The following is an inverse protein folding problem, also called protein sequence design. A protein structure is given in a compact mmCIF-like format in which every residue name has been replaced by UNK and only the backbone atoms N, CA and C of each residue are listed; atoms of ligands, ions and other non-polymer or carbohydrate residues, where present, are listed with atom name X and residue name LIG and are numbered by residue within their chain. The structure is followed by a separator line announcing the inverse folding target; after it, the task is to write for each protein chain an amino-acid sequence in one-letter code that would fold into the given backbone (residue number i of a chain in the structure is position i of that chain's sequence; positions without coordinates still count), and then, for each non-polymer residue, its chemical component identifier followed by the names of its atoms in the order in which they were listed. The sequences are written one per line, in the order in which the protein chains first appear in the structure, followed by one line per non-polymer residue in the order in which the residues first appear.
data_IF_727831978032
#
_entry.id   IF_727831978032
#
_cell.length_a   1.000
_cell.length_b   1.000
_cell.length_c   1.000
_cell.angle_alpha   90.00
_cell.angle_beta   90.00
_cell.angle_gamma   90.00
#
_symmetry.space_group_name_H-M   'P 1'
#
loop_
_entity.id
_entity.type
_entity.pdbx_description
1 polymer ?
#
# COMPACT_ATOMS: atom_id res chain seq x y z
N UNK A 1 3.25 -38.66 -21.12
CA UNK A 1 1.96 -37.94 -21.64
C UNK A 1 1.84 -36.48 -22.54
N UNK A 2 1.16 -36.70 -23.04
CA UNK A 2 1.18 -35.96 -24.53
C UNK A 2 0.65 -34.90 -24.01
N UNK A 3 0.78 -33.29 -24.28
CA UNK A 3 -0.02 -31.82 -23.75
C UNK A 3 -1.61 -32.86 -23.51
N UNK A 4 -2.27 -32.76 -24.66
CA UNK A 4 -3.32 -33.04 -24.64
C UNK A 4 -3.77 -34.41 -23.28
N UNK A 5 -3.16 -35.19 -23.39
CA UNK A 5 -3.88 -36.33 -22.21
C UNK A 5 -3.29 -35.56 -20.83
N UNK A 6 -1.81 -34.60 -20.63
CA UNK A 6 -2.32 -33.88 -19.53
C UNK A 6 -3.00 -33.17 -18.84
N UNK A 7 -4.01 -32.11 -19.64
CA UNK A 7 -5.12 -31.47 -19.55
C UNK A 7 -5.89 -32.23 -19.22
N UNK A 8 -6.68 -33.36 -19.96
CA UNK A 8 -7.54 -34.18 -19.35
C UNK A 8 -7.34 -35.05 -17.99
N UNK A 9 -6.15 -34.77 -17.75
CA UNK A 9 -6.12 -35.98 -16.40
C UNK A 9 -6.38 -34.77 -15.24
N UNK A 10 -5.82 -33.77 -15.34
CA UNK A 10 -5.80 -32.82 -13.88
C UNK A 10 -7.29 -31.57 -14.53
N UNK A 11 -8.12 -32.28 -15.46
CA UNK A 11 -9.27 -31.45 -15.38
C UNK A 11 -9.27 -30.00 -15.70
N UNK A 12 -7.99 -29.79 -16.62
CA UNK A 12 -8.04 -28.04 -16.68
C UNK A 12 -7.28 -27.95 -18.57
N UNK A 13 -7.71 -26.81 -18.39
CA UNK A 13 -6.85 -26.66 -20.04
C UNK A 13 -5.61 -26.63 -20.57
N UNK A 14 -4.91 -27.10 -21.73
CA UNK A 14 -3.92 -27.46 -22.63
C UNK A 14 -3.13 -26.03 -22.72
N UNK A 15 -3.53 -25.17 -22.07
CA UNK A 15 -2.64 -23.35 -21.77
C UNK A 15 -2.95 -23.48 -20.45
N UNK A 16 -3.04 -24.03 -19.38
CA UNK A 16 -3.00 -23.81 -18.07
C UNK A 16 -1.54 -25.28 -18.09
N UNK A 17 -1.49 -26.43 -18.74
CA UNK A 17 -0.49 -27.03 -18.71
C UNK A 17 0.49 -26.22 -19.03
N UNK A 18 0.72 -25.66 -19.66
CA UNK A 18 1.60 -25.03 -20.04
C UNK A 18 2.19 -23.95 -19.32
N UNK A 19 1.20 -22.97 -18.81
CA UNK A 19 1.72 -22.04 -17.59
C UNK A 19 2.04 -22.81 -16.28
N UNK A 20 1.30 -24.11 -15.96
CA UNK A 20 2.45 -24.83 -14.95
C UNK A 20 4.08 -25.24 -14.92
N UNK A 21 4.18 -25.88 -16.94
CA UNK A 21 5.39 -25.73 -17.27
C UNK A 21 6.42 -24.71 -17.62
N UNK A 22 6.05 -23.38 -17.85
CA UNK A 22 6.01 -22.00 -17.38
C UNK A 22 6.66 -21.84 -16.42
N UNK A 23 5.77 -22.04 -15.03
CA UNK A 23 5.96 -21.74 -14.11
C UNK A 23 7.23 -22.64 -13.12
N UNK A 24 7.75 -23.33 -13.72
CA UNK A 24 8.67 -24.94 -13.19
C UNK A 24 8.10 -26.12 -11.91
N UNK A 25 6.40 -25.45 -12.40
CA UNK A 25 5.71 -26.86 -11.39
C UNK A 25 5.86 -28.29 -12.07
N UNK A 26 5.65 -28.17 -13.25
CA UNK A 26 6.17 -29.30 -13.87
C UNK A 26 6.78 -29.51 -14.85
N UNK A 27 7.86 -30.49 -14.97
CA UNK A 27 8.87 -30.64 -16.68
C UNK A 27 8.18 -30.67 -17.83
N UNK A 28 8.71 -30.31 -18.63
CA UNK A 28 8.64 -30.66 -20.07
C UNK A 28 10.20 -31.02 -21.28
N UNK A 29 9.51 -32.10 -21.32
CA UNK A 29 11.12 -32.67 -22.09
C UNK A 29 10.58 -32.46 -23.24
N UNK A 30 11.17 -31.92 -24.46
CA UNK A 30 10.52 -32.18 -26.20
C UNK A 30 11.56 -32.53 -26.73
N UNK A 31 10.69 -34.46 -26.97
CA UNK A 31 11.30 -34.86 -28.56
C UNK A 31 11.24 -34.36 -29.59
N UNK A 32 12.18 -34.48 -30.49
CA UNK A 32 11.75 -34.53 -32.05
C UNK A 32 11.14 -35.56 -32.27
N UNK A 33 9.94 -35.35 -32.95
CA UNK A 33 9.23 -36.19 -33.77
C UNK A 33 9.13 -35.66 -35.19
N UNK A 34 8.54 -36.88 -36.26
CA UNK A 34 8.63 -36.59 -37.85
C UNK A 34 8.08 -35.05 -38.16
N UNK A 35 7.01 -34.32 -37.18
CA UNK A 35 6.45 -32.82 -37.88
C UNK A 35 6.47 -32.44 -36.47
N UNK A 36 7.81 -32.05 -35.94
CA UNK A 36 8.30 -30.91 -35.08
C UNK A 36 8.71 -31.19 -33.71
N UNK A 37 8.50 -30.56 -32.56
CA UNK A 37 9.02 -30.70 -31.30
C UNK A 37 7.84 -31.22 -30.29
N UNK A 38 7.72 -32.40 -30.27
CA UNK A 38 6.76 -32.92 -29.02
C UNK A 38 6.87 -32.64 -27.76
N UNK A 39 5.49 -32.24 -27.26
CA UNK A 39 5.75 -31.82 -25.49
C UNK A 39 5.35 -33.43 -24.36
N UNK A 40 6.40 -33.54 -24.17
CA UNK A 40 5.99 -34.89 -23.28
C UNK A 40 6.00 -34.21 -21.33
N UNK A 41 5.06 -34.84 -20.73
CA UNK A 41 4.74 -34.48 -19.63
C UNK A 41 4.95 -35.88 -18.52
N UNK A 42 5.72 -35.54 -17.69
CA UNK A 42 6.12 -36.84 -16.35
C UNK A 42 4.71 -37.20 -15.82
N UNK A 43 3.94 -37.90 -16.02
CA UNK A 43 2.72 -38.39 -15.24
C UNK A 43 3.04 -38.02 -13.43
N UNK A 44 4.19 -38.71 -13.29
CA UNK A 44 4.31 -38.57 -11.54
C UNK A 44 4.57 -37.14 -11.59
N UNK A 45 4.65 -36.39 -12.13
CA UNK A 45 4.55 -34.44 -11.91
C UNK A 45 3.10 -33.92 -11.55
N UNK A 46 2.74 -34.56 -12.58
CA UNK A 46 1.38 -34.27 -12.91
C UNK A 46 0.08 -34.81 -11.66
N UNK A 47 0.26 -36.18 -11.36
CA UNK A 47 -0.43 -36.77 -10.12
C UNK A 47 0.33 -36.06 -8.70
N UNK A 48 1.41 -35.57 -8.50
CA UNK A 48 1.44 -34.38 -7.61
C UNK A 48 0.76 -33.34 -7.37
N UNK A 49 0.69 -32.37 -8.48
CA UNK A 49 0.30 -31.47 -9.02
C UNK A 49 -1.35 -31.90 -8.48
N UNK A 50 -2.04 -32.66 -8.78
CA UNK A 50 -3.31 -32.89 -8.63
C UNK A 50 -3.76 -33.03 -6.89
N UNK A 51 -2.38 -33.72 -6.53
CA UNK A 51 -2.52 -33.57 -4.51
C UNK A 51 -2.64 -32.18 -4.20
N UNK A 52 -1.52 -31.95 -4.43
CA UNK A 52 -1.63 -30.47 -4.32
C UNK A 52 -2.90 -29.58 -3.97
N UNK A 53 -3.72 -29.52 -5.54
CA UNK A 53 -4.56 -28.76 -6.22
C UNK A 53 -6.04 -29.20 -4.89
N UNK A 54 -5.80 -30.23 -4.59
CA UNK A 54 -7.02 -30.96 -4.13
C UNK A 54 -6.90 -31.13 -2.24
N UNK A 55 -5.28 -30.97 -1.89
CA UNK A 55 -4.96 -30.04 -0.13
C UNK A 55 -5.86 -29.18 -0.19
N UNK A 56 -6.74 -29.14 1.05
CA UNK A 56 -7.91 -27.73 1.16
C UNK A 56 -6.48 -26.66 1.63
N UNK A 57 -6.33 -25.83 0.88
CA UNK A 57 -5.78 -24.73 1.16
C UNK A 57 -6.18 -24.02 2.32
N UNK A 58 -5.80 -24.32 3.42
CA UNK A 58 -5.84 -23.67 4.66
C UNK A 58 -5.35 -22.01 4.24
N UNK A 59 -6.18 -21.26 3.93
CA UNK A 59 -6.24 -20.07 4.41
C UNK A 59 -6.34 -18.96 5.68
N UNK A 60 -5.28 -18.70 6.00
CA UNK A 60 -5.73 -17.65 7.67
C UNK A 60 -6.75 -16.52 6.98
N UNK A 61 -7.88 -16.67 7.18
CA UNK A 61 -8.96 -15.86 6.95
C UNK A 61 -8.63 -15.16 8.13
N UNK A 62 -7.67 -13.80 8.01
CA UNK A 62 -7.65 -12.95 8.96
C UNK A 62 -9.24 -12.78 9.33
N UNK A 63 -9.82 -13.16 10.69
CA UNK A 63 -10.99 -13.06 10.84
C UNK A 63 -11.16 -11.17 11.12
N UNK A 64 -12.02 -10.27 10.73
CA UNK A 64 -11.69 -9.07 11.53
C UNK A 64 -12.40 -9.41 12.74
N UNK A 65 -11.10 -8.79 14.32
CA UNK A 65 -11.62 -8.89 14.94
C UNK A 65 -12.50 -7.88 15.35
N UNK A 66 -13.81 -8.52 14.77
CA UNK A 66 -15.26 -7.42 14.73
C UNK A 66 -15.45 -6.90 15.73
N UNK A 67 -15.29 -5.66 15.80
CA UNK A 67 -16.54 -5.56 16.87
C UNK A 67 -17.94 -5.42 15.90
N UNK A 68 -18.74 -6.38 16.40
CA UNK A 68 -19.96 -6.72 15.99
C UNK A 68 -20.73 -5.07 15.97
N UNK A 69 -20.62 -4.49 15.00
CA UNK A 69 -21.34 -3.18 14.40
C UNK A 69 -22.07 -3.65 13.93
N UNK A 70 -23.33 -4.22 14.56
CA UNK A 70 -24.68 -4.89 13.93
C UNK A 70 -24.80 -3.75 12.40
N UNK A 71 -24.66 -4.53 10.79
CA UNK A 71 -24.32 -3.74 9.56
C UNK A 71 -25.90 -2.77 9.00
N UNK A 72 -27.23 -3.23 9.57
CA UNK A 72 -28.22 -2.83 9.31
C UNK A 72 -28.41 -1.36 10.11
N UNK A 73 -27.78 -0.92 11.04
CA UNK A 73 -28.27 0.59 11.73
C UNK A 73 -26.95 1.59 10.82
N UNK A 74 -26.13 0.96 10.55
CA UNK A 74 -25.18 1.93 10.16
C UNK A 74 -25.41 2.52 8.57
N UNK A 75 -25.91 1.52 7.98
CA UNK A 75 -26.35 1.45 6.70
C UNK A 75 -27.84 2.30 6.81
N UNK A 76 -28.39 2.14 7.50
CA UNK A 76 -29.97 2.32 7.38
C UNK A 76 -29.98 3.89 7.30
N UNK A 77 -29.10 4.22 7.99
CA UNK A 77 -28.99 6.36 7.98
C UNK A 77 -29.14 6.64 6.47
N UNK A 78 -28.00 6.30 5.83
CA UNK A 78 -27.18 6.45 4.62
C UNK A 78 -28.48 6.23 3.46
N UNK A 79 -29.29 5.46 3.68
CA UNK A 79 -30.73 5.64 2.97
C UNK A 79 -31.42 6.76 2.53
N UNK A 80 -31.42 7.79 3.95
CA UNK A 80 -32.40 8.56 4.11
C UNK A 80 -31.24 9.78 4.25
N UNK A 81 -30.42 9.78 3.64
CA UNK A 81 -29.41 11.03 3.41
C UNK A 81 -29.59 11.78 1.78
N UNK A 82 -29.57 12.31 1.66
CA UNK A 82 -29.62 13.12 -0.10
C UNK A 82 -28.41 12.53 -0.74
N UNK A 83 -28.87 12.39 -1.81
CA UNK A 83 -27.72 12.06 -2.79
C UNK A 83 -26.54 12.50 -2.17
N UNK A 84 -26.67 14.23 -2.54
CA UNK A 84 -25.47 15.46 -2.44
C UNK A 84 -24.82 15.25 -1.19
N UNK A 85 -25.28 14.78 -0.08
CA UNK A 85 -24.62 14.49 1.21
C UNK A 85 -23.79 13.07 1.35
N UNK A 86 -23.82 12.51 0.48
CA UNK A 86 -23.68 10.52 0.15
C UNK A 86 -21.90 11.46 -0.67
N UNK A 87 -22.43 12.54 -1.72
CA UNK A 87 -21.62 12.68 -2.58
C UNK A 87 -20.28 13.22 -2.16
N UNK A 88 -20.52 14.52 -0.77
CA UNK A 88 -19.86 15.18 -0.25
C UNK A 88 -19.12 14.70 0.73
N UNK A 89 -19.37 13.48 1.69
CA UNK A 89 -19.23 12.32 2.40
C UNK A 89 -18.04 11.68 1.58
N UNK A 90 -18.38 11.08 0.47
CA UNK A 90 -17.67 10.40 -0.05
C UNK A 90 -16.03 11.10 -0.48
N UNK A 91 -16.57 12.56 -0.77
CA UNK A 91 -15.53 12.93 -1.74
C UNK A 91 -13.93 13.37 -0.22
N UNK A 92 -14.79 13.62 1.09
CA UNK A 92 -14.30 14.11 2.14
C UNK A 92 -13.36 12.66 3.21
N UNK A 93 -13.68 11.40 2.44
CA UNK A 93 -13.56 10.32 3.14
C UNK A 93 -12.24 9.97 2.11
N UNK A 94 -12.52 10.03 0.48
CA UNK A 94 -11.52 9.89 -0.33
C UNK A 94 -10.06 10.73 0.25
N UNK A 95 -10.21 12.05 0.14
CA UNK A 95 -9.28 12.98 0.38
C UNK A 95 -8.63 12.84 2.14
N UNK A 96 -9.17 12.00 2.56
CA UNK A 96 -9.08 11.77 4.05
C UNK A 96 -7.52 10.97 3.71
N UNK A 97 -8.24 9.70 3.07
CA UNK A 97 -7.50 8.25 2.16
C UNK A 97 -6.58 8.99 1.90
N UNK A 98 -6.60 9.77 0.60
CA UNK A 98 -5.14 9.96 0.34
C UNK A 98 -4.48 10.35 1.18
N UNK A 99 -4.62 11.05 2.52
CA UNK A 99 -3.50 11.43 3.35
C UNK A 99 -2.88 10.29 4.37
N UNK A 100 -3.82 9.22 4.43
CA UNK A 100 -3.32 7.86 5.12
C UNK A 100 -2.38 7.28 4.42
N UNK A 101 -2.45 7.50 2.83
CA UNK A 101 -1.74 6.77 2.11
C UNK A 101 -0.33 7.50 2.19
N UNK A 102 -0.29 8.72 2.09
CA UNK A 102 0.88 9.39 2.68
C UNK A 102 2.07 9.07 3.75
N UNK A 103 1.43 8.21 4.89
CA UNK A 103 1.80 7.91 6.44
C UNK A 103 2.38 6.84 5.93
N UNK A 104 2.33 5.91 4.77
CA UNK A 104 3.17 4.76 4.64
C UNK A 104 4.40 4.70 3.18
N UNK A 105 4.70 6.27 3.02
CA UNK A 105 5.55 6.80 2.61
C UNK A 105 6.73 7.14 3.42
N UNK A 106 7.90 6.36 3.45
CA UNK A 106 9.44 6.38 3.85
C UNK A 106 9.99 8.25 4.01
N UNK A 107 9.70 8.93 2.90
CA UNK A 107 9.98 10.37 2.43
C UNK A 107 8.90 10.50 1.59
N UNK A 108 9.16 12.53 2.15
CA UNK A 108 7.75 13.12 1.47
C UNK A 108 8.70 14.03 0.52
N UNK A 109 7.60 14.52 -0.24
CA UNK A 109 8.00 15.85 -1.02
C UNK A 109 7.00 16.98 -0.28
N UNK A 110 7.85 18.01 -0.61
CA UNK A 110 7.02 19.27 0.53
C UNK A 110 5.43 19.78 0.07
N UNK A 111 5.27 19.26 -0.92
CA UNK A 111 3.44 19.18 -1.47
C UNK A 111 3.01 18.70 -0.67
N UNK A 112 3.54 17.28 -0.43
CA UNK A 112 2.69 15.85 0.42
C UNK A 112 2.76 16.55 1.93
N UNK A 113 4.20 16.70 2.10
CA UNK A 113 4.49 17.07 3.74
C UNK A 113 3.49 18.47 4.14
N UNK A 114 2.99 19.13 3.07
CA UNK A 114 2.22 20.49 3.34
C UNK A 114 0.48 20.16 3.35
N UNK A 115 0.41 19.14 2.75
CA UNK A 115 -0.72 18.36 2.50
C UNK A 115 -1.14 17.45 3.62
N UNK A 116 0.04 16.85 4.42
CA UNK A 116 -0.13 15.96 5.64
C UNK A 116 -0.20 16.92 7.05
N UNK A 117 0.78 18.36 6.81
CA UNK A 117 0.72 19.07 8.15
C UNK A 117 -0.39 19.77 8.30
N UNK A 118 -0.83 20.42 7.00
CA UNK A 118 -1.54 21.70 6.97
C UNK A 118 -1.11 23.06 6.64
N UNK A 119 0.27 22.68 6.88
CA UNK A 119 0.91 24.21 6.54
C UNK A 119 1.45 24.23 5.31
N UNK A 120 1.23 26.01 4.90
CA UNK A 120 1.56 26.35 3.53
C UNK A 120 3.39 25.84 3.08
N UNK A 121 3.40 25.55 1.72
CA UNK A 121 4.30 25.16 1.25
C UNK A 121 5.81 25.64 1.85
N UNK A 122 5.40 27.25 1.69
CA UNK A 122 6.21 28.38 2.18
C UNK A 122 6.82 28.26 3.42
N UNK A 123 5.83 27.87 4.18
CA UNK A 123 6.09 27.92 5.56
C UNK A 123 7.17 26.85 5.91
N UNK A 124 6.79 25.80 5.53
CA UNK A 124 7.93 24.59 5.10
C UNK A 124 9.25 24.73 4.92
N UNK A 125 8.96 25.40 3.44
CA UNK A 125 10.43 25.96 2.94
C UNK A 125 11.47 26.68 4.21
N UNK A 126 10.73 27.90 4.37
CA UNK A 126 10.92 29.01 5.21
C UNK A 126 11.86 28.02 6.82
N UNK A 127 11.23 27.19 7.43
CA UNK A 127 11.55 26.00 8.54
C UNK A 127 13.17 25.47 7.52
N UNK A 128 12.89 24.69 6.62
CA UNK A 128 13.97 24.00 6.26
C UNK A 128 15.03 25.04 5.95
N UNK A 129 14.98 26.35 5.44
CA UNK A 129 16.04 27.56 5.21
C UNK A 129 16.40 27.88 6.43
N UNK A 130 15.71 27.82 7.61
CA UNK A 130 15.99 28.39 9.11
C UNK A 130 16.86 27.13 9.40
N UNK A 131 16.51 26.28 9.28
CA UNK A 131 17.64 24.55 9.88
C UNK A 131 16.14 23.83 10.65
N UNK A 132 15.60 24.42 10.97
CA UNK A 132 14.40 24.15 12.31
C UNK A 132 13.66 22.44 11.17
N UNK A 133 13.47 22.25 10.37
CA UNK A 133 12.89 20.82 9.82
C UNK A 133 14.25 20.50 8.96
N UNK A 134 14.78 19.06 9.29
CA UNK A 134 15.42 17.89 8.51
C UNK A 134 15.29 17.72 7.49
N UNK A 135 15.73 18.12 6.41
CA UNK A 135 15.06 18.24 4.81
C UNK A 135 16.48 17.62 3.74
N UNK A 136 16.44 16.54 3.07
CA UNK A 136 17.46 16.33 2.23
C UNK A 136 17.22 17.39 0.64
N UNK A 137 17.96 17.78 -0.13
CA UNK A 137 17.93 18.22 -1.33
C UNK A 137 18.05 17.19 -2.56
N UNK A 138 16.90 16.84 -2.98
CA UNK A 138 17.02 15.55 -4.02
C UNK A 138 16.50 16.30 -5.53
N UNK A 139 17.58 16.38 -6.13
CA UNK A 139 17.03 17.24 -7.56
C UNK A 139 16.64 18.41 -7.41
N UNK A 140 15.62 18.90 -7.95
CA UNK A 140 14.67 20.50 -8.15
C UNK A 140 13.87 20.44 -6.84
N UNK A 141 13.50 19.01 -5.67
CA UNK A 141 12.72 19.33 -4.73
C UNK A 141 13.68 18.97 -3.12
N UNK A 142 12.81 19.49 -2.41
CA UNK A 142 13.04 19.09 -0.97
C UNK A 142 11.82 17.27 -0.54
N UNK A 143 12.85 16.64 0.25
CA UNK A 143 12.42 15.70 0.51
C UNK A 143 12.50 15.88 2.27
N UNK A 144 11.70 15.08 2.85
CA UNK A 144 11.15 15.48 4.12
C UNK A 144 11.07 13.93 5.02
N UNK A 145 11.79 13.64 5.81
CA UNK A 145 11.02 12.34 6.48
C UNK A 145 9.68 12.67 7.55
N UNK A 146 8.54 11.90 7.27
CA UNK A 146 7.73 11.79 8.04
C UNK A 146 8.09 12.13 9.34
N UNK A 147 9.05 11.44 9.79
CA UNK A 147 9.35 11.62 11.53
C UNK A 147 9.89 12.76 11.96
N UNK A 148 10.71 13.52 10.83
CA UNK A 148 11.04 14.64 10.75
C UNK A 148 10.19 15.84 11.04
N UNK A 149 9.11 15.49 10.27
CA UNK A 149 7.65 16.59 10.36
C UNK A 149 6.96 16.48 11.28
N UNK A 150 7.10 15.33 12.21
CA UNK A 150 6.93 14.94 13.26
C UNK A 150 7.17 15.69 14.86
N UNK A 151 8.16 15.60 14.77
CA UNK A 151 9.43 16.52 15.84
C UNK A 151 9.16 17.31 15.05
N UNK A 152 9.35 18.42 14.36
CA UNK A 152 9.15 19.52 14.11
C UNK A 152 7.77 20.46 14.72
N UNK A 153 6.94 19.46 14.11
CA UNK A 153 5.10 20.04 14.46
C UNK A 153 4.96 19.83 16.24
N UNK A 154 5.68 18.70 16.71
CA UNK A 154 5.80 18.85 18.36
C UNK A 154 6.52 19.38 18.59
N UNK A 155 7.80 19.69 18.36
CA UNK A 155 8.43 20.91 18.92
C UNK A 155 7.34 22.62 18.78
N UNK A 156 6.42 22.90 17.64
CA UNK A 156 6.01 23.78 17.33
C UNK A 156 4.64 23.88 18.44
N UNK A 157 3.79 22.38 18.83
CA UNK A 157 2.93 22.94 19.57
C UNK A 157 3.02 21.96 21.22
N UNK A 158 3.78 21.31 21.23
CA UNK A 158 4.19 20.08 22.07
C UNK A 158 4.87 20.99 23.65
N UNK A 159 3.61 21.90 23.73
CA UNK A 159 4.49 22.96 25.07
C UNK A 159 2.74 22.79 25.53
N UNK A 160 2.66 21.88 26.29
CA UNK A 160 1.81 21.79 28.03
C UNK A 160 2.94 22.10 28.75
N UNK A 161 3.98 22.45 29.07
CA UNK A 161 4.87 22.74 29.70
C UNK A 161 5.46 24.21 29.61
N UNK A 162 5.29 25.07 30.62
CA UNK A 162 5.63 26.65 30.37
C UNK A 162 7.08 27.13 30.44
N UNK A 163 7.97 26.40 29.96
CA UNK A 163 9.62 26.79 29.87
C UNK A 163 9.68 27.49 28.53
N UNK A 164 8.71 27.09 27.11
CA UNK A 164 8.99 27.10 26.14
C UNK A 164 8.60 28.71 25.74
N UNK A 165 7.71 29.41 26.21
CA UNK A 165 7.68 30.97 25.95
C UNK A 165 8.29 31.41 26.63
N UNK A 166 9.52 31.13 27.43
CA UNK A 166 10.95 32.06 28.15
C UNK A 166 12.22 31.75 26.43
N UNK A 167 12.22 30.34 26.35
CA UNK A 167 12.98 30.30 25.21
C UNK A 167 13.01 30.64 24.11
N UNK A 168 11.53 30.82 23.36
CA UNK A 168 11.09 31.71 22.34
C UNK A 168 11.56 32.98 22.60
N UNK A 169 11.56 33.96 24.10
CA UNK A 169 11.69 34.94 24.20
C UNK A 169 13.10 35.69 23.80
N UNK A 170 13.97 34.67 24.89
CA UNK A 170 15.62 34.63 24.35
C UNK A 170 16.13 34.92 23.32
N UNK A 171 15.60 33.96 22.33
CA UNK A 171 15.92 33.89 20.84
C UNK A 171 15.85 35.06 20.04
N UNK A 172 14.87 35.27 20.30
CA UNK A 172 13.68 36.79 19.08
C UNK A 172 14.63 37.75 19.96
N UNK A 173 15.60 38.15 20.82
CA UNK A 173 15.91 39.41 20.91
C UNK A 173 17.46 39.35 20.31
N UNK A 174 17.43 39.98 19.29
CA UNK A 174 18.30 41.01 18.41
C UNK A 174 17.68 41.64 17.43
N UNK A 175 17.27 42.62 17.72
CA UNK A 175 17.56 44.23 17.32
C UNK A 175 16.57 45.17 17.97
N UNK A 176 17.03 46.21 18.90
CA UNK A 176 16.58 47.69 18.53
C UNK A 176 16.61 48.29 17.26
#
# INVERSE_FOLDING_TARGET
MDKKQAAEFLGVSTRTIENYAKEGKISVTYIPDKNGKRAEYKESELQRLKEELQTPIHRSVVAPNGIEIADSEVFGGLAKLPSTRIAELLEAISQAQGVALLWNKLVWDLDEAATASGYSRYRLRSAIALGALKAKKVGRGWKVRPQDLREYTNWLFGDDNEEADQNRNRMAGIRN
#
